data_IF_438556866813
#
_entry.id   IF_438556866813
#
_cell.length_a   1.000
_cell.length_b   1.000
_cell.length_c   1.000
_cell.angle_alpha   90.00
_cell.angle_beta   90.00
_cell.angle_gamma   90.00
#
_symmetry.space_group_name_H-M   'P 1'
#
loop_
_entity.id
_entity.type
_entity.pdbx_description
1 polymer ?
#
# COMPACT_ATOMS: atom_id res chain seq x y z
N UNK A 1 -19.04 -17.83 -25.96
CA UNK A 1 -17.61 -17.91 -26.06
C UNK A 1 -17.00 -17.80 -24.68
N UNK A 2 -16.39 -18.95 -24.08
CA UNK A 2 -15.77 -18.60 -23.03
C UNK A 2 -14.43 -17.77 -23.28
N UNK A 3 -14.42 -16.25 -22.03
CA UNK A 3 -13.32 -15.87 -21.96
C UNK A 3 -12.11 -16.61 -20.99
N UNK A 4 -11.28 -16.59 -21.75
CA UNK A 4 -10.06 -17.17 -21.20
C UNK A 4 -9.29 -16.22 -20.42
N UNK A 5 -8.32 -16.88 -19.34
CA UNK A 5 -7.61 -15.82 -18.35
C UNK A 5 -6.92 -15.26 -19.49
N UNK A 6 -6.22 -15.69 -20.82
CA UNK A 6 -4.82 -15.02 -21.49
C UNK A 6 -5.52 -14.13 -22.36
N UNK A 7 -7.02 -14.21 -22.55
CA UNK A 7 -8.35 -12.92 -23.29
C UNK A 7 -8.18 -11.63 -22.34
N UNK A 8 -8.45 -12.49 -21.14
CA UNK A 8 -8.72 -11.22 -20.51
C UNK A 8 -7.37 -10.34 -20.18
N UNK A 9 -6.52 -10.65 -20.11
CA UNK A 9 -4.97 -10.37 -19.56
C UNK A 9 -4.45 -9.24 -20.36
N UNK A 10 -4.89 -10.03 -22.64
CA UNK A 10 -4.46 -8.99 -23.19
C UNK A 10 -5.75 -8.08 -23.31
N UNK A 11 -6.83 -7.94 -22.81
CA UNK A 11 -7.33 -6.44 -22.90
C UNK A 11 -7.52 -5.74 -21.66
N UNK A 12 -6.75 -6.04 -20.24
CA UNK A 12 -6.79 -5.53 -18.92
C UNK A 12 -5.85 -4.45 -19.67
N UNK A 13 -5.86 -3.22 -20.05
CA UNK A 13 -5.57 -2.17 -20.46
C UNK A 13 -5.52 -1.87 -18.39
N UNK A 14 -4.46 -1.69 -17.69
CA UNK A 14 -4.68 -1.36 -16.45
C UNK A 14 -5.80 0.26 -16.21
N UNK A 15 -6.72 0.18 -15.97
CA UNK A 15 -7.65 1.83 -15.80
C UNK A 15 -7.48 2.39 -14.73
N UNK A 16 -6.18 2.37 -13.90
CA UNK A 16 -5.93 2.94 -12.88
C UNK A 16 -5.79 4.20 -13.30
N UNK A 17 -6.67 5.06 -13.43
CA UNK A 17 -6.04 6.71 -13.44
C UNK A 17 -5.45 7.14 -12.69
N UNK A 18 -3.81 6.90 -13.25
CA UNK A 18 -2.81 7.57 -12.79
C UNK A 18 -3.07 9.20 -13.21
N UNK A 19 -2.90 10.41 -12.20
CA UNK A 19 -2.97 11.64 -12.06
C UNK A 19 -1.75 12.04 -12.75
N UNK A 20 -0.97 11.94 -14.12
CA UNK A 20 -0.44 12.46 -14.62
C UNK A 20 0.12 11.91 -15.92
N UNK A 21 -1.17 12.14 -16.77
CA UNK A 21 -0.85 11.54 -18.77
C UNK A 21 -0.27 10.43 -19.79
N UNK A 22 -0.10 10.68 -20.38
CA UNK A 22 0.57 9.51 -21.52
C UNK A 22 1.04 8.09 -19.98
N UNK A 23 1.25 7.33 -19.66
CA UNK A 23 2.44 6.49 -19.33
C UNK A 23 3.07 5.96 -20.59
N UNK A 24 4.47 6.11 -20.74
CA UNK A 24 5.11 5.31 -21.89
C UNK A 24 5.57 3.86 -20.90
N UNK A 25 4.83 3.02 -21.61
CA UNK A 25 5.46 1.39 -21.42
C UNK A 25 6.46 1.62 -21.76
N UNK A 26 7.99 1.76 -21.06
CA UNK A 26 8.89 1.17 -21.89
C UNK A 26 8.98 0.10 -22.08
N UNK A 27 9.31 -0.86 -23.15
CA UNK A 27 9.48 -2.46 -23.56
C UNK A 27 10.07 -2.78 -22.56
N UNK A 28 9.34 -3.93 -21.97
CA UNK A 28 10.49 -4.90 -20.97
C UNK A 28 11.61 -5.97 -21.87
N UNK A 29 12.54 -5.58 -21.36
CA UNK A 29 13.74 -6.48 -22.01
C UNK A 29 13.42 -7.81 -21.94
N UNK A 30 14.21 -8.67 -22.75
CA UNK A 30 13.54 -10.18 -22.70
C UNK A 30 14.71 -10.74 -22.09
N UNK A 31 15.68 -9.85 -21.82
CA UNK A 31 17.30 -10.36 -20.68
C UNK A 31 16.24 -9.81 -19.31
N UNK A 32 17.03 -11.21 -18.07
CA UNK A 32 17.05 -11.42 -17.03
C UNK A 32 17.75 -10.41 -16.52
N UNK A 33 17.86 -8.95 -16.14
CA UNK A 33 18.67 -8.59 -15.49
C UNK A 33 18.25 -8.24 -13.68
N UNK A 34 19.56 -8.13 -13.24
CA UNK A 34 19.46 -8.07 -11.88
C UNK A 34 18.95 -6.43 -11.23
N UNK A 35 17.65 -6.55 -10.34
CA UNK A 35 16.78 -4.89 -9.98
C UNK A 35 17.96 -4.69 -9.36
N UNK A 36 18.20 -2.94 -9.26
CA UNK A 36 19.44 -1.90 -8.92
C UNK A 36 19.39 -2.25 -7.36
N UNK A 37 18.45 -2.31 -6.80
CA UNK A 37 18.60 -2.86 -5.38
C UNK A 37 18.90 -3.94 -4.72
N UNK A 38 19.33 -5.00 -5.91
CA UNK A 38 19.50 -6.70 -5.27
C UNK A 38 21.15 -6.35 -4.98
N UNK A 39 21.39 -6.47 -3.66
CA UNK A 39 22.98 -6.95 -2.98
C UNK A 39 23.41 -7.54 -4.03
N UNK A 40 25.15 -7.10 -4.41
CA UNK A 40 25.60 -6.96 -5.65
C UNK A 40 25.44 -7.99 -6.77
N UNK A 41 23.87 -7.13 -7.16
CA UNK A 41 23.46 -7.70 -8.46
C UNK A 41 23.21 -9.10 -8.84
N UNK A 42 23.06 -9.71 -7.49
CA UNK A 42 22.33 -11.07 -7.09
C UNK A 42 20.47 -11.27 -8.30
N UNK A 43 20.84 -12.27 -8.74
CA UNK A 43 20.03 -12.66 -9.73
C UNK A 43 19.42 -13.45 -8.89
N UNK A 44 18.18 -14.22 -8.97
CA UNK A 44 16.96 -15.15 -8.23
C UNK A 44 17.41 -16.31 -9.02
N UNK A 45 17.55 -17.46 -8.04
CA UNK A 45 18.21 -18.57 -8.87
C UNK A 45 19.51 -18.80 -9.59
N UNK A 46 20.42 -18.09 -9.26
CA UNK A 46 21.88 -17.79 -9.64
C UNK A 46 22.18 -18.89 -8.98
N UNK A 47 23.81 -19.07 -9.31
CA UNK A 47 24.37 -20.40 -8.52
C UNK A 47 25.06 -19.51 -7.31
N UNK A 48 25.15 -17.96 -6.94
CA UNK A 48 25.25 -17.42 -5.64
C UNK A 48 24.48 -17.22 -4.51
N UNK A 49 22.84 -17.89 -4.87
CA UNK A 49 22.12 -18.00 -4.26
C UNK A 49 21.73 -19.32 -3.31
N UNK A 50 21.34 -19.32 -1.73
CA UNK A 50 20.47 -20.40 -1.36
C UNK A 50 19.32 -21.00 -1.86
N UNK A 51 18.86 -21.89 -2.02
CA UNK A 51 17.36 -22.22 -2.41
C UNK A 51 16.82 -21.57 -0.84
N UNK A 52 15.24 -21.74 -1.10
CA UNK A 52 14.15 -21.32 -0.42
C UNK A 52 14.62 -22.13 0.74
N UNK A 53 14.26 -23.49 0.26
CA UNK A 53 14.23 -24.52 1.38
C UNK A 53 15.18 -25.36 2.10
N UNK A 54 16.41 -24.41 1.63
CA UNK A 54 17.45 -24.51 2.74
C UNK A 54 17.52 -23.44 3.29
N UNK A 55 17.22 -22.43 3.16
CA UNK A 55 17.80 -21.54 3.35
C UNK A 55 16.59 -21.41 4.94
N UNK A 56 15.12 -21.99 4.28
CA UNK A 56 14.22 -21.78 5.87
C UNK A 56 14.83 -23.19 7.03
N UNK A 57 15.79 -24.01 6.63
CA UNK A 57 16.04 -25.25 8.15
C UNK A 57 16.64 -23.97 8.36
N UNK A 58 17.65 -23.00 8.49
CA UNK A 58 18.42 -22.32 9.07
C UNK A 58 17.89 -21.35 9.69
N UNK A 59 16.19 -21.45 9.33
CA UNK A 59 15.35 -19.86 10.00
C UNK A 59 15.06 -20.64 11.39
N UNK A 60 15.19 -19.96 12.57
CA UNK A 60 14.42 -20.01 13.69
C UNK A 60 12.80 -20.28 13.34
N UNK A 61 12.31 -20.72 14.11
CA UNK A 61 11.20 -20.10 14.07
C UNK A 61 10.98 -19.47 14.78
N UNK A 62 9.86 -18.31 14.21
CA UNK A 62 9.46 -16.97 15.25
C UNK A 62 8.35 -17.60 16.74
N UNK A 63 9.38 -17.44 17.46
CA UNK A 63 8.62 -17.32 19.02
C UNK A 63 8.01 -16.89 19.12
N UNK A 64 6.96 -16.63 19.19
CA UNK A 64 5.83 -15.76 19.66
C UNK A 64 5.97 -15.40 21.69
N UNK A 65 6.72 -14.72 21.30
CA UNK A 65 6.43 -14.26 23.01
C UNK A 65 5.69 -13.71 23.55
N UNK A 66 4.88 -13.60 24.83
CA UNK A 66 3.70 -13.06 25.32
C UNK A 66 4.28 -12.08 25.71
N UNK A 67 3.40 -10.78 24.93
CA UNK A 67 4.39 -9.31 25.19
C UNK A 67 3.65 -9.04 26.87
N UNK A 68 4.57 -9.23 27.95
CA UNK A 68 5.19 -8.68 29.37
C UNK A 68 4.83 -6.59 29.25
N UNK A 69 3.80 -6.28 29.60
CA UNK A 69 3.74 -4.59 29.73
C UNK A 69 4.66 -4.77 31.09
N UNK A 70 5.88 -4.60 30.79
CA UNK A 70 6.29 -3.63 31.80
C UNK A 70 5.41 -1.97 32.05
N UNK A 71 5.30 -2.03 32.88
CA UNK A 71 4.92 -0.37 33.26
C UNK A 71 6.07 0.27 33.46
N UNK A 72 6.07 0.66 31.55
CA UNK A 72 6.95 1.45 31.79
C UNK A 72 6.03 2.71 32.34
N UNK A 73 6.27 3.28 33.17
CA UNK A 73 5.75 4.90 33.12
C UNK A 73 6.28 5.43 31.98
N UNK A 74 5.97 5.74 31.12
CA UNK A 74 6.16 6.64 29.53
C UNK A 74 5.91 8.18 30.56
N UNK A 75 7.18 8.46 31.00
CA UNK A 75 6.78 9.62 31.05
C UNK A 75 6.83 10.85 29.82
N UNK A 76 5.47 11.47 30.06
CA UNK A 76 4.68 12.02 28.97
C UNK A 76 6.01 13.25 28.25
N UNK A 77 6.27 13.04 27.22
CA UNK A 77 7.22 14.13 26.54
C UNK A 77 6.32 15.12 26.94
N UNK A 78 7.18 16.16 27.10
CA UNK A 78 6.69 17.45 27.96
C UNK A 78 6.05 18.30 26.84
N UNK A 79 6.45 18.09 25.56
CA UNK A 79 6.78 19.27 24.66
C UNK A 79 5.02 19.22 24.24
N UNK A 80 4.04 18.09 24.21
CA UNK A 80 2.61 18.29 24.22
C UNK A 80 2.29 17.97 25.15
N UNK A 81 1.92 19.36 26.08
CA UNK A 81 0.47 19.75 27.11
C UNK A 81 -0.33 19.47 26.32
N UNK A 82 -1.88 18.70 26.56
CA UNK A 82 -3.03 18.68 26.50
C UNK A 82 -3.70 19.40 27.48
N UNK A 83 -4.27 20.72 26.76
CA UNK A 83 -5.17 21.27 27.40
C UNK A 83 -6.76 21.39 27.03
N UNK A 84 -7.63 21.45 28.03
CA UNK A 84 -9.11 21.13 27.95
C UNK A 84 -9.03 22.75 27.79
N UNK A 85 -9.43 23.12 27.05
CA UNK A 85 -10.07 24.70 26.57
C UNK A 85 -11.08 24.67 25.66
N UNK A 86 -11.91 25.69 25.73
CA UNK A 86 -13.05 25.65 24.42
C UNK A 86 -12.05 25.84 23.17
N UNK A 87 -13.35 25.46 21.94
CA UNK A 87 -12.78 25.86 20.81
C UNK A 87 -13.01 27.73 20.55
N UNK A 88 -12.36 27.82 19.82
CA UNK A 88 -11.35 29.37 19.40
C UNK A 88 -12.42 29.70 18.20
N UNK A 89 -12.80 30.97 17.69
CA UNK A 89 -13.47 31.42 16.45
C UNK A 89 -13.11 30.77 15.10
N UNK A 90 -13.09 29.92 14.68
CA UNK A 90 -12.69 28.88 13.41
C UNK A 90 -12.54 27.68 13.30
N UNK A 91 -11.85 27.49 14.64
CA UNK A 91 -12.00 26.15 14.88
C UNK A 91 -13.32 25.43 15.27
N UNK A 92 -13.19 23.94 14.45
CA UNK A 92 -14.50 23.41 14.10
C UNK A 92 -14.54 21.92 15.43
N UNK A 93 -15.50 21.39 15.89
CA UNK A 93 -15.75 20.16 16.56
C UNK A 93 -15.80 18.84 15.52
N UNK A 94 -16.21 19.05 14.92
CA UNK A 94 -16.12 17.73 13.48
C UNK A 94 -15.94 18.06 12.05
N UNK A 95 -15.38 17.32 11.10
CA UNK A 95 -14.55 17.37 9.95
C UNK A 95 -16.16 17.81 8.80
N UNK A 96 -16.85 17.69 9.37
CA UNK A 96 -18.51 18.12 8.25
C UNK A 96 -18.95 19.17 8.41
N UNK A 97 -18.25 20.17 9.59
CA UNK A 97 -18.42 21.68 9.48
C UNK A 97 -17.14 22.45 9.00
N UNK A 98 -15.79 21.89 8.60
CA UNK A 98 -14.74 22.30 7.55
C UNK A 98 -15.71 22.78 6.36
N UNK A 99 -15.14 23.64 5.40
CA UNK A 99 -15.28 24.17 4.65
C UNK A 99 -15.49 22.42 3.34
N UNK A 100 -16.78 23.08 2.40
CA UNK A 100 -16.59 21.79 1.30
C UNK A 100 -15.69 20.77 0.28
N UNK A 101 -14.52 21.97 0.69
CA UNK A 101 -13.20 21.92 0.08
C UNK A 101 -12.26 20.54 0.70
N UNK A 102 -12.72 20.90 1.93
CA UNK A 102 -11.70 19.91 2.88
C UNK A 102 -13.01 18.35 3.61
N UNK A 103 -14.19 19.07 3.20
CA UNK A 103 -15.07 18.03 3.65
C UNK A 103 -14.41 16.54 2.97
N UNK A 104 -14.58 15.23 3.43
CA UNK A 104 -14.48 14.11 3.08
C UNK A 104 -15.89 13.81 0.99
N UNK A 105 -15.23 14.02 0.66
CA UNK A 105 -15.97 13.22 -0.76
C UNK A 105 -16.53 11.92 -0.29
N UNK A 106 -17.82 11.97 -0.06
CA UNK A 106 -18.12 10.20 -0.25
C UNK A 106 -18.18 9.89 -2.08
N UNK A 107 -18.27 8.30 -2.06
CA UNK A 107 -17.75 8.10 -3.33
C UNK A 107 -19.51 8.28 -3.84
N UNK A 108 -19.23 8.56 -5.18
CA UNK A 108 -20.65 8.33 -5.86
C UNK A 108 -21.36 7.36 -6.43
N UNK A 109 -22.75 7.37 -6.48
CA UNK A 109 -22.98 6.14 -7.26
C UNK A 109 -22.39 5.41 -8.45
N UNK A 110 -22.58 6.37 -9.30
CA UNK A 110 -21.55 5.74 -10.61
C UNK A 110 -19.97 5.26 -10.27
N UNK A 111 -19.45 6.04 -9.59
CA UNK A 111 -18.71 5.00 -8.85
C UNK A 111 -18.17 4.15 -7.35
N UNK A 112 -19.54 4.01 -7.18
CA UNK A 112 -19.81 2.66 -6.54
C UNK A 112 -20.13 1.45 -7.04
N UNK A 113 -21.03 1.34 -8.18
CA UNK A 113 -21.47 0.97 -9.15
C UNK A 113 -20.04 0.47 -10.10
N UNK A 114 -19.19 1.47 -10.63
CA UNK A 114 -18.23 0.82 -11.06
C UNK A 114 -16.91 -0.01 -9.99
N UNK A 115 -17.09 0.60 -9.21
CA UNK A 115 -16.19 -0.39 -7.85
C UNK A 115 -16.97 -1.49 -7.69
N UNK A 116 -17.92 -1.85 -7.48
CA UNK A 116 -19.02 -3.16 -7.13
C UNK A 116 -19.40 -4.25 -8.72
N UNK A 117 -18.82 -3.61 -9.77
CA UNK A 117 -18.88 -4.00 -11.01
C UNK A 117 -17.48 -4.64 -11.73
N UNK A 118 -16.15 -3.98 -10.72
CA UNK A 118 -14.90 -4.75 -10.75
C UNK A 118 -14.28 -3.82 -11.43
N UNK A 119 -14.48 -2.76 -11.67
CA UNK A 119 -13.80 -1.83 -12.87
C UNK A 119 -14.02 -2.43 -14.29
N UNK A 120 -15.16 -2.88 -14.65
CA UNK A 120 -15.67 -3.56 -15.70
C UNK A 120 -17.10 -2.56 -16.42
N UNK A 121 -16.99 -1.52 -16.60
CA UNK A 121 -18.46 -0.92 -17.33
C UNK A 121 -18.13 -1.37 -19.08
#
# INVERSE_FOLDING_TARGET
MRSTCVRLAQHYTPMIRFIGGRHHHTPHLNEIVPHPCAENGLLPNSKDTIPAGEFLKSFRPFKVIPYRSRSETIQPDNRYKFHQRPLQEGEKSHAYELSPRFQFKGISEDEMEFINGGGAL
#
